data_IF_086373696263
#
_entry.id   IF_086373696263
#
_cell.length_a   1.000
_cell.length_b   1.000
_cell.length_c   1.000
_cell.angle_alpha   90.00
_cell.angle_beta   90.00
_cell.angle_gamma   90.00
#
_symmetry.space_group_name_H-M   'P 1'
#
loop_
_entity.id
_entity.type
_entity.pdbx_description
1 polymer ?
#
# COMPACT_ATOMS: atom_id res chain seq x y z
N UNK A 1 23.22 -34.35 -6.06
CA UNK A 1 22.90 -33.70 -4.47
C UNK A 1 22.66 -32.66 -4.03
N UNK A 2 22.37 -31.45 -5.23
CA UNK A 2 22.12 -30.01 -4.37
C UNK A 2 20.89 -29.89 -4.86
N UNK A 3 20.01 -30.30 -5.56
CA UNK A 3 18.48 -30.07 -5.87
C UNK A 3 17.87 -29.83 -5.21
N UNK A 4 17.86 -30.59 -4.60
CA UNK A 4 17.27 -30.84 -2.55
C UNK A 4 17.19 -29.02 -1.65
N UNK A 5 18.35 -28.56 -1.55
CA UNK A 5 18.68 -27.35 -1.03
C UNK A 5 17.75 -26.16 -1.67
N UNK A 6 16.86 -26.12 -2.58
CA UNK A 6 16.16 -25.00 -3.28
C UNK A 6 14.98 -25.00 -2.61
N UNK A 7 14.16 -26.13 -2.57
CA UNK A 7 13.22 -26.88 -2.27
C UNK A 7 12.66 -26.81 -0.87
N UNK A 8 13.56 -27.14 0.12
CA UNK A 8 13.55 -27.13 1.47
C UNK A 8 13.29 -25.56 1.86
N UNK A 9 13.67 -24.88 1.32
CA UNK A 9 14.13 -23.34 1.57
C UNK A 9 13.59 -22.15 0.93
N UNK A 10 12.30 -22.06 0.93
CA UNK A 10 11.41 -20.97 0.25
C UNK A 10 11.46 -20.04 1.05
N UNK A 11 11.49 -20.30 2.34
CA UNK A 11 11.98 -19.26 3.01
C UNK A 11 13.56 -18.56 2.98
N UNK A 12 13.78 -17.03 2.82
CA UNK A 12 15.01 -16.53 2.08
C UNK A 12 16.24 -16.89 3.50
N UNK A 13 15.78 -16.69 4.95
CA UNK A 13 16.12 -16.99 6.03
C UNK A 13 17.18 -18.46 6.24
N UNK A 14 16.52 -19.88 5.68
CA UNK A 14 16.90 -20.92 5.78
C UNK A 14 17.52 -20.59 4.21
N UNK A 15 18.09 -20.41 3.21
CA UNK A 15 18.58 -19.88 2.62
C UNK A 15 19.71 -19.43 2.55
N UNK A 16 20.10 -18.46 3.35
CA UNK A 16 20.71 -17.59 4.07
C UNK A 16 22.21 -18.46 5.11
N UNK A 17 21.35 -19.24 5.73
CA UNK A 17 21.92 -19.76 7.25
C UNK A 17 22.58 -21.33 6.26
N UNK A 18 22.24 -21.84 5.39
CA UNK A 18 22.52 -22.75 4.71
C UNK A 18 23.21 -22.63 3.19
N UNK A 19 23.62 -21.53 2.83
CA UNK A 19 24.57 -20.63 1.57
C UNK A 19 25.97 -20.09 2.51
N UNK A 20 25.67 -19.43 3.65
CA UNK A 20 26.45 -18.58 3.53
C UNK A 20 27.14 -18.97 5.72
N UNK A 21 26.48 -20.10 6.21
CA UNK A 21 27.10 -20.83 7.24
C UNK A 21 27.44 -19.28 8.56
N UNK A 22 26.70 -18.21 8.49
CA UNK A 22 26.70 -17.03 9.17
C UNK A 22 25.59 -16.99 9.99
N UNK A 23 25.63 -17.21 11.60
CA UNK A 23 25.16 -17.14 12.52
C UNK A 23 23.58 -16.58 12.90
N UNK A 24 24.61 -15.46 13.03
CA UNK A 24 23.80 -14.15 13.87
C UNK A 24 23.22 -12.99 12.96
N UNK A 25 24.62 -12.07 12.59
CA UNK A 25 24.47 -10.77 12.27
C UNK A 25 23.63 -10.42 11.28
N UNK A 26 23.11 -11.55 9.66
CA UNK A 26 23.00 -10.82 8.74
C UNK A 26 20.86 -11.78 9.02
N UNK A 27 20.93 -12.08 9.96
CA UNK A 27 19.76 -13.09 9.90
C UNK A 27 19.15 -11.47 11.12
N UNK A 28 19.49 -11.43 12.36
CA UNK A 28 19.28 -9.90 12.87
C UNK A 28 18.79 -8.43 11.87
N UNK A 29 19.59 -7.92 10.96
CA UNK A 29 19.62 -7.49 9.88
C UNK A 29 18.04 -7.42 8.82
N UNK A 30 17.58 -8.96 8.25
CA UNK A 30 16.82 -9.57 7.54
C UNK A 30 15.43 -9.06 8.56
N UNK A 31 15.39 -9.33 9.76
CA UNK A 31 14.76 -9.50 10.57
C UNK A 31 13.90 -7.96 10.99
N UNK A 32 15.03 -7.24 11.57
CA UNK A 32 14.81 -5.65 11.59
C UNK A 32 14.26 -5.29 10.18
N UNK A 33 14.60 -5.87 8.78
CA UNK A 33 13.80 -4.94 7.94
C UNK A 33 12.21 -5.67 7.57
N UNK A 34 12.41 -6.59 7.80
CA UNK A 34 11.02 -7.10 7.61
C UNK A 34 9.72 -6.30 8.79
N UNK A 35 10.28 -6.08 9.96
CA UNK A 35 9.40 -5.20 10.92
C UNK A 35 9.15 -4.13 10.88
N UNK A 36 10.16 -3.14 9.71
CA UNK A 36 10.00 -2.21 9.00
C UNK A 36 8.80 -2.22 7.92
N UNK A 37 9.14 -2.91 7.13
CA UNK A 37 8.11 -3.51 6.75
C UNK A 37 6.70 -3.31 7.13
N UNK A 38 6.42 -4.05 7.97
CA UNK A 38 5.35 -4.05 8.51
C UNK A 38 4.48 -3.06 9.33
N UNK A 39 5.84 -2.16 9.84
CA UNK A 39 5.01 -0.82 10.12
C UNK A 39 4.27 -0.04 9.09
N UNK A 40 4.30 -0.23 7.45
CA UNK A 40 3.82 0.24 6.56
C UNK A 40 2.46 0.25 6.31
N UNK A 41 1.80 -1.04 6.88
CA UNK A 41 0.36 -1.26 7.10
C UNK A 41 -0.42 -0.19 8.27
N UNK A 42 0.22 0.49 8.70
CA UNK A 42 -0.37 1.65 9.67
C UNK A 42 -1.13 2.42 9.22
N UNK A 43 -0.44 3.10 8.02
CA UNK A 43 -0.82 4.16 7.44
C UNK A 43 -2.23 3.86 6.40
N UNK A 44 -2.47 2.80 6.14
CA UNK A 44 -3.64 2.08 5.17
C UNK A 44 -4.72 2.68 6.27
N UNK A 45 -4.37 2.09 7.53
CA UNK A 45 -5.65 1.51 8.34
C UNK A 45 -5.98 3.42 8.79
N UNK A 46 -4.99 4.21 8.57
CA UNK A 46 -5.30 5.98 8.97
C UNK A 46 -6.52 6.28 7.84
N UNK A 47 -5.69 6.02 6.81
CA UNK A 47 -6.40 6.16 5.32
C UNK A 47 -8.00 5.62 5.39
N UNK A 48 -8.29 4.72 5.36
CA UNK A 48 -9.78 4.17 5.61
C UNK A 48 -10.15 4.26 6.70
N UNK A 49 -9.74 5.27 8.03
CA UNK A 49 -10.44 5.92 9.17
C UNK A 49 -11.08 7.16 8.06
N UNK A 50 -9.70 7.75 7.85
CA UNK A 50 -10.12 9.18 6.84
C UNK A 50 -11.42 8.98 5.58
N UNK A 51 -11.33 8.26 5.20
CA UNK A 51 -12.32 7.62 3.96
C UNK A 51 -13.76 7.54 4.85
N UNK A 52 -14.06 6.85 5.66
CA UNK A 52 -15.02 6.26 6.06
C UNK A 52 -15.52 8.01 6.96
N UNK A 53 -14.93 8.76 7.67
CA UNK A 53 -15.01 9.91 7.83
C UNK A 53 -16.05 10.70 6.74
N UNK A 54 -15.18 10.39 5.40
CA UNK A 54 -15.56 11.32 4.50
C UNK A 54 -16.80 10.91 4.27
N UNK A 55 -17.05 9.73 3.88
CA UNK A 55 -18.58 9.21 3.47
C UNK A 55 -19.76 9.46 4.46
N UNK A 56 -19.22 9.40 5.25
CA UNK A 56 -20.24 9.98 6.57
C UNK A 56 -20.52 11.48 6.62
N UNK A 57 -19.61 12.39 6.40
CA UNK A 57 -19.75 13.39 6.30
C UNK A 57 -19.41 14.15 7.90
N UNK A 58 -19.23 13.63 9.09
CA UNK A 58 -18.21 13.72 10.05
C UNK A 58 -17.09 14.04 10.09
N UNK A 59 -16.81 15.53 11.14
CA UNK A 59 -15.24 15.24 11.12
C UNK A 59 -15.32 15.35 12.65
N UNK A 60 -14.55 13.75 12.14
CA UNK A 60 -13.53 13.06 13.49
C UNK A 60 -12.26 14.07 13.73
N UNK A 61 -12.28 13.89 15.30
CA UNK A 61 -11.01 14.29 15.71
C UNK A 61 -9.91 13.81 15.26
N UNK A 62 -8.71 13.84 15.57
CA UNK A 62 -7.56 13.34 14.93
C UNK A 62 -7.20 11.68 16.37
N UNK A 63 -8.04 12.27 17.46
CA UNK A 63 -7.55 11.12 18.07
C UNK A 63 -8.54 9.67 17.80
N UNK A 64 -10.05 10.36 17.33
CA UNK A 64 -10.88 9.46 17.11
C UNK A 64 -10.58 8.83 16.06
N UNK A 65 -10.14 9.43 14.95
CA UNK A 65 -9.43 8.33 13.71
C UNK A 65 -8.12 7.51 13.78
N UNK A 66 -7.43 7.74 15.24
CA UNK A 66 -6.24 7.04 15.20
C UNK A 66 -7.15 5.80 16.11
N UNK A 67 -8.28 5.72 16.61
CA UNK A 67 -8.71 4.84 17.50
C UNK A 67 -9.35 3.67 16.75
N UNK A 68 -10.34 4.17 15.67
CA UNK A 68 -10.79 3.43 14.70
C UNK A 68 -9.71 2.83 13.75
N UNK A 69 -8.39 3.38 13.40
CA UNK A 69 -7.25 2.81 12.77
C UNK A 69 -7.19 1.83 13.63
N UNK A 70 -6.47 1.73 14.87
CA UNK A 70 -6.13 0.41 16.29
C UNK A 70 -6.55 0.01 16.29
N UNK A 71 -8.47 -0.01 16.36
CA UNK A 71 -9.02 -1.32 16.82
C UNK A 71 -9.19 -1.69 15.29
N UNK A 72 -9.59 -1.12 13.56
CA UNK A 72 -9.26 -2.43 12.79
C UNK A 72 -7.99 -3.00 12.60
N UNK A 73 -6.74 -2.48 12.99
CA UNK A 73 -5.70 -2.87 13.18
C UNK A 73 -5.85 -4.34 14.02
N UNK A 74 -5.89 -4.48 15.14
CA UNK A 74 -6.14 -5.07 15.89
C UNK A 74 -7.25 -6.62 15.49
N UNK A 75 -8.22 -6.02 15.17
CA UNK A 75 -9.36 -7.00 14.28
C UNK A 75 -8.87 -7.81 13.22
N UNK A 76 -8.16 -6.95 12.07
CA UNK A 76 -7.63 -7.95 10.58
C UNK A 76 -6.19 -8.87 11.79
N UNK A 77 -4.94 -8.08 12.35
CA UNK A 77 -4.22 -9.45 12.76
C UNK A 77 -5.01 -10.43 13.46
N UNK A 78 -6.28 -10.39 14.69
CA UNK A 78 -6.59 -11.33 15.35
C UNK A 78 -7.42 -12.13 14.42
N UNK A 79 -8.25 -11.90 12.77
CA UNK A 79 -8.67 -12.52 12.29
C UNK A 79 -8.07 -13.79 11.49
N UNK A 80 -7.27 -12.64 11.02
CA UNK A 80 -5.72 -13.78 10.46
C UNK A 80 -5.26 -14.79 11.13
N UNK A 81 -4.78 -14.44 12.90
CA UNK A 81 -4.08 -14.99 13.72
C UNK A 81 -5.12 -16.43 13.89
N UNK A 82 -6.45 -16.72 13.95
CA UNK A 82 -7.19 -17.36 14.53
C UNK A 82 -7.45 -18.32 13.37
N UNK A 83 -7.69 -17.61 12.11
CA UNK A 83 -8.57 -18.84 10.72
C UNK A 83 -7.69 -18.25 9.34
N UNK A 84 -6.31 -18.59 9.33
CA UNK A 84 -5.52 -18.15 8.31
C UNK A 84 -6.37 -18.84 6.70
N UNK A 85 -6.91 -20.01 6.93
CA UNK A 85 -7.40 -20.49 5.75
C UNK A 85 -8.44 -19.70 4.85
N UNK A 86 -9.20 -18.78 6.01
CA UNK A 86 -9.99 -17.39 5.51
C UNK A 86 -9.25 -16.33 4.88
N UNK A 87 -7.63 -16.08 5.36
CA UNK A 87 -7.02 -15.44 4.99
C UNK A 87 -6.72 -15.12 3.56
N UNK A 88 -6.22 -16.06 3.44
CA UNK A 88 -5.43 -16.63 2.17
C UNK A 88 -6.63 -16.47 0.72
N UNK A 89 -8.15 -16.57 1.11
CA UNK A 89 -9.04 -16.83 0.50
C UNK A 89 -9.85 -15.02 0.15
N UNK A 90 -9.66 -14.09 1.58
CA UNK A 90 -9.74 -13.09 1.09
C UNK A 90 -8.53 -12.17 0.72
N UNK A 91 -7.81 -12.15 1.06
CA UNK A 91 -6.70 -11.68 0.24
C UNK A 91 -6.43 -11.79 -1.35
N UNK A 92 -7.11 -13.05 -1.64
CA UNK A 92 -7.39 -13.02 -3.41
C UNK A 92 -8.67 -12.34 -3.87
N UNK A 93 -9.55 -11.88 -2.94
CA UNK A 93 -10.50 -11.49 -3.10
C UNK A 93 -10.66 -10.05 -3.07
N UNK A 94 -9.83 -9.55 -2.16
CA UNK A 94 -9.43 -7.97 -2.18
C UNK A 94 -8.49 -8.05 -3.60
N UNK A 95 -7.46 -8.80 -3.93
CA UNK A 95 -6.15 -8.48 -4.72
C UNK A 95 -7.54 -7.93 -6.72
N UNK A 96 -8.47 -9.18 -5.97
CA UNK A 96 -9.14 -8.93 -7.48
C UNK A 96 -9.90 -7.63 -7.77
N UNK A 97 -10.52 -7.42 -6.20
CA UNK A 97 -11.07 -5.75 -6.55
C UNK A 97 -10.26 -4.74 -7.16
N UNK A 98 -8.95 -4.78 -6.40
CA UNK A 98 -8.14 -3.80 -6.67
C UNK A 98 -7.70 -3.94 -7.85
N UNK A 99 -7.49 -4.93 -8.62
CA UNK A 99 -6.98 -4.67 -10.11
C UNK A 99 -8.42 -4.45 -10.68
N UNK A 100 -9.69 -4.52 -10.45
CA UNK A 100 -10.69 -4.24 -11.06
C UNK A 100 -11.24 -2.76 -11.25
N UNK A 101 -10.61 -2.15 -9.79
CA UNK A 101 -10.51 -0.32 -9.38
C UNK A 101 -9.34 0.02 -10.77
N UNK A 102 -8.45 -0.59 -10.46
CA UNK A 102 -7.37 -0.36 -10.86
C UNK A 102 -7.33 -0.11 -12.53
N UNK A 103 -7.70 -0.83 -13.06
CA UNK A 103 -7.87 -1.04 -14.52
C UNK A 103 -9.54 -0.17 -14.59
N UNK A 104 -10.32 0.37 -14.09
CA UNK A 104 -11.17 1.35 -14.05
C UNK A 104 -10.30 2.85 -14.30
N UNK A 105 -9.15 2.98 -13.51
CA UNK A 105 -8.61 4.29 -12.97
C UNK A 105 -8.04 4.58 -14.50
N UNK A 106 -7.24 3.82 -15.26
CA UNK A 106 -6.38 3.06 -15.94
C UNK A 106 -7.07 3.40 -17.17
N UNK A 107 -8.12 3.19 -17.83
CA UNK A 107 -9.28 3.47 -18.86
C UNK A 107 -9.88 5.02 -18.66
N UNK A 108 -10.55 5.35 -17.77
CA UNK A 108 -10.75 6.71 -17.13
C UNK A 108 -9.57 7.90 -17.44
N UNK A 109 -8.68 7.47 -16.91
CA UNK A 109 -7.07 8.38 -17.00
C UNK A 109 -7.17 8.37 -18.95
N UNK A 110 -6.91 7.61 -19.21
CA UNK A 110 -6.43 7.17 -21.27
C UNK A 110 -8.03 8.23 -21.84
N UNK A 111 -9.49 8.20 -21.51
CA UNK A 111 -10.20 8.87 -21.86
C UNK A 111 -10.68 10.29 -21.36
N UNK A 112 -10.27 10.43 -20.39
CA UNK A 112 -9.87 11.73 -20.19
C UNK A 112 -8.90 12.63 -20.81
N UNK A 113 -7.57 11.91 -20.99
CA UNK A 113 -6.50 12.44 -22.01
C UNK A 113 -6.63 12.37 -22.99
N UNK A 114 -7.44 11.61 -24.02
CA UNK A 114 -7.91 11.84 -25.09
C UNK A 114 -8.72 12.57 -25.72
N UNK A 115 -9.43 13.00 -24.23
CA UNK A 115 -10.14 14.42 -24.99
C UNK A 115 -11.63 13.28 -25.33
N UNK A 116 -11.89 12.58 -24.25
CA UNK A 116 -13.16 11.59 -24.56
C UNK A 116 -14.42 12.70 -23.73
N UNK A 117 -13.92 13.97 -23.11
CA UNK A 117 -15.00 14.77 -22.14
C UNK A 117 -14.73 15.88 -22.77
N UNK A 118 -15.98 16.28 -23.45
CA UNK A 118 -16.13 17.48 -23.79
C UNK A 118 -16.32 19.09 -22.72
N UNK A 119 -16.61 18.39 -21.57
CA UNK A 119 -16.81 19.25 -20.51
C UNK A 119 -15.25 20.32 -19.94
N UNK A 120 -14.09 19.05 -20.16
CA UNK A 120 -12.93 19.62 -19.36
C UNK A 120 -12.19 20.30 -20.97
N UNK A 121 -12.06 21.85 -20.64
CA UNK A 121 -11.61 22.75 -21.29
C UNK A 121 -9.95 22.46 -22.33
N UNK A 122 -9.51 22.24 -21.36
CA UNK A 122 -7.94 21.86 -21.64
C UNK A 122 -7.24 20.38 -20.55
N UNK A 123 -7.73 18.72 -21.37
CA UNK A 123 -7.42 18.05 -20.32
C UNK A 123 -6.00 17.76 -19.94
N UNK A 124 -4.78 18.62 -20.74
CA UNK A 124 -3.42 18.25 -20.54
C UNK A 124 -2.98 19.90 -19.17
N UNK A 125 -3.52 20.40 -19.30
CA UNK A 125 -3.35 21.79 -18.26
C UNK A 125 -2.91 21.47 -16.62
N UNK A 126 -3.12 20.25 -16.43
CA UNK A 126 -2.09 19.52 -15.09
C UNK A 126 -0.83 19.39 -15.50
N UNK A 127 -0.54 19.02 -16.80
CA UNK A 127 0.58 18.71 -16.89
C UNK A 127 1.70 20.08 -17.15
N UNK A 128 1.17 21.13 -17.73
CA UNK A 128 1.44 22.48 -18.02
C UNK A 128 1.59 22.96 -17.11
N UNK A 129 0.79 23.08 -15.80
CA UNK A 129 0.87 23.99 -14.73
C UNK A 129 2.24 23.61 -13.96
N UNK A 130 2.01 21.88 -14.14
CA UNK A 130 3.35 21.30 -12.61
C UNK A 130 4.81 21.45 -13.67
N UNK A 131 4.67 21.56 -14.82
CA UNK A 131 5.92 21.61 -15.29
C UNK A 131 6.67 23.11 -15.38
N UNK A 132 5.57 24.28 -15.75
CA UNK A 132 5.99 25.41 -15.37
C UNK A 132 6.01 25.92 -14.29
N UNK A 133 5.66 25.03 -12.68
CA UNK A 133 6.21 25.58 -11.50
C UNK A 133 7.30 24.67 -11.27
N UNK A 134 7.91 24.19 -11.76
CA UNK A 134 8.73 23.25 -11.43
C UNK A 134 10.22 24.07 -11.97
N UNK A 135 9.72 24.81 -13.25
CA UNK A 135 10.93 25.89 -13.85
C UNK A 135 11.00 27.24 -13.20
N UNK A 136 10.07 27.85 -12.02
CA UNK A 136 10.37 28.79 -11.98
C UNK A 136 10.40 28.81 -10.29
N UNK A 137 10.03 27.69 -9.11
CA UNK A 137 10.26 27.60 -8.43
C UNK A 137 10.62 26.04 -7.72
N UNK A 138 11.99 25.86 -7.23
CA UNK A 138 12.10 24.42 -6.80
C UNK A 138 11.75 23.61 -6.35
N UNK A 139 11.07 24.23 -5.03
CA UNK A 139 10.10 23.30 -4.03
C UNK A 139 8.93 24.63 -3.50
N UNK A 140 7.96 24.46 -3.45
CA UNK A 140 6.89 23.83 -2.55
C UNK A 140 5.38 23.44 -2.89
N UNK A 141 5.03 22.15 -3.42
CA UNK A 141 3.94 21.86 -3.93
C UNK A 141 3.05 20.56 -3.06
N UNK A 142 3.38 20.21 -1.19
CA UNK A 142 2.85 19.57 -0.76
C UNK A 142 2.21 20.13 -0.05
N UNK A 143 1.82 21.62 0.05
CA UNK A 143 0.94 21.76 1.59
C UNK A 143 -0.41 22.68 0.68
N UNK A 144 -0.97 21.96 -0.47
CA UNK A 144 -2.32 22.67 -0.47
C UNK A 144 -2.87 21.32 -1.30
N UNK A 145 -3.46 20.35 -0.84
CA UNK A 145 -4.69 19.70 -0.66
C UNK A 145 -4.91 18.77 0.56
#
# INVERSE_FOLDING_TARGET
>A
MEFNFITAAGDPEVRIILTYKVKNFRLTIYKISEFFSRWSHATGCIRFANDIAYTTGTELSEHNKRDIAASAMILVARMHDLIPKIGVKVMSLVGMIKLVILLFIVVTGWVVLGGGIKRILDPGAGFHIAITGLINNAIPYAMVL
#
